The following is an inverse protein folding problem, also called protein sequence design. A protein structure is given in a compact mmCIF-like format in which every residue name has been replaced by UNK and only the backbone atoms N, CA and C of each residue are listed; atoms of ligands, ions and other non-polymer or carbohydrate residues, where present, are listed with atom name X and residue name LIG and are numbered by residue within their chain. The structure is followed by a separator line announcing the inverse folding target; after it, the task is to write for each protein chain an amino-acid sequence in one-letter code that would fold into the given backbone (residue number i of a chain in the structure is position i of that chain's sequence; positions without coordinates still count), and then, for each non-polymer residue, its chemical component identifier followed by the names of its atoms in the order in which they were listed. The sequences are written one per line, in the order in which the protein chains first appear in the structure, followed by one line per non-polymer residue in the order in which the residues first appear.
data_IF_674199105743
#
_entry.id   IF_674199105743
#
_cell.length_a   1.000
_cell.length_b   1.000
_cell.length_c   1.000
_cell.angle_alpha   90.00
_cell.angle_beta   90.00
_cell.angle_gamma   90.00
#
_symmetry.space_group_name_H-M   'P 1'
#
loop_
_entity.id
_entity.type
_entity.pdbx_description
1 polymer ?
#
# COMPACT_ATOMS: atom_id res chain seq x y z
N UNK A 1 -0.25 4.07 13.19
CA UNK A 1 -0.18 3.04 13.96
C UNK A 1 -0.18 2.06 12.96
N UNK A 2 0.40 1.17 12.38
CA UNK A 2 0.07 -0.12 12.11
C UNK A 2 -0.24 -1.28 12.93
N UNK A 3 -0.93 -2.08 12.58
CA UNK A 3 -0.94 -3.52 13.37
C UNK A 3 0.20 -4.51 13.66
N UNK A 4 0.54 -4.73 14.42
CA UNK A 4 1.93 -5.60 14.88
C UNK A 4 1.60 -6.45 13.88
N UNK A 5 0.53 -7.10 13.93
CA UNK A 5 0.58 -8.99 13.50
C UNK A 5 0.92 -8.61 11.78
N UNK A 6 0.98 -7.47 11.12
CA UNK A 6 0.96 -6.76 9.90
C UNK A 6 2.59 -5.95 9.79
N UNK A 7 3.54 -5.78 10.68
CA UNK A 7 4.80 -5.44 9.97
C UNK A 7 5.78 -5.73 9.38
N UNK A 8 5.78 -7.41 10.37
CA UNK A 8 7.09 -8.05 9.10
C UNK A 8 5.96 -8.18 7.58
N UNK A 9 5.24 -8.05 7.34
CA UNK A 9 4.42 -8.33 6.14
C UNK A 9 4.85 -6.83 5.09
N UNK A 10 4.43 -5.98 6.02
CA UNK A 10 5.08 -4.05 5.33
C UNK A 10 6.41 -4.41 5.19
N UNK A 11 7.52 -4.53 6.20
CA UNK A 11 8.19 -4.48 5.88
C UNK A 11 9.12 -5.43 4.78
N UNK A 12 8.50 -6.48 4.46
CA UNK A 12 8.82 -7.00 3.44
C UNK A 12 8.65 -6.42 2.13
N UNK A 13 7.44 -5.85 1.86
CA UNK A 13 6.87 -5.27 1.22
C UNK A 13 7.72 -4.18 0.69
N UNK A 14 8.41 -3.76 1.67
CA UNK A 14 8.80 -2.21 1.58
C UNK A 14 10.36 -2.86 0.65
N UNK A 15 11.01 -4.02 1.29
CA UNK A 15 12.48 -4.56 1.06
C UNK A 15 11.87 -4.83 -0.33
N UNK A 16 11.03 -5.47 -0.83
CA UNK A 16 10.47 -5.97 -2.08
C UNK A 16 11.08 -4.86 -3.66
N UNK A 17 10.10 -3.80 -2.67
CA UNK A 17 9.59 -2.79 -3.76
C UNK A 17 10.58 -1.69 -3.55
N UNK A 18 10.83 -1.37 -2.91
CA UNK A 18 12.32 -0.16 -2.99
C UNK A 18 13.04 -0.43 -2.37
N UNK A 19 13.81 -1.60 -1.42
CA UNK A 19 14.75 -1.79 -1.30
C UNK A 19 15.64 -1.63 0.08
N UNK A 20 14.21 -1.27 0.83
CA UNK A 20 14.51 -0.68 1.97
C UNK A 20 13.51 -1.35 3.43
N UNK A 21 14.14 -1.49 4.62
CA UNK A 21 12.68 -2.03 5.46
C UNK A 21 12.11 -0.84 6.66
N UNK A 22 12.27 0.16 5.91
CA UNK A 22 11.97 1.50 7.09
C UNK A 22 11.08 3.11 5.92
N UNK A 23 10.54 3.44 6.70
CA UNK A 23 9.43 4.03 5.90
C UNK A 23 9.88 5.87 6.50
N UNK A 24 10.39 6.79 6.30
CA UNK A 24 10.55 8.14 6.82
C UNK A 24 9.89 8.75 7.64
N UNK A 25 8.46 8.44 6.93
CA UNK A 25 7.24 9.14 7.80
C UNK A 25 5.91 8.24 7.58
N UNK A 26 4.91 8.58 7.73
CA UNK A 26 3.58 7.62 8.12
C UNK A 26 2.36 8.52 8.49
N UNK A 27 1.60 8.45 7.98
CA UNK A 27 0.04 9.22 8.40
C UNK A 27 -0.85 8.37 8.03
N UNK A 28 -1.81 8.09 8.59
CA UNK A 28 -3.18 7.28 8.58
C UNK A 28 -3.96 7.95 7.80
N UNK A 29 -4.95 7.89 6.70
CA UNK A 29 -5.53 7.92 6.05
C UNK A 29 -7.04 7.77 6.15
N UNK A 30 -7.43 8.50 6.95
CA UNK A 30 -9.24 8.36 7.78
C UNK A 30 -9.75 9.43 6.78
N UNK A 31 -10.99 8.34 6.20
CA UNK A 31 -11.94 8.50 5.29
C UNK A 31 -12.73 8.10 4.38
N UNK A 32 -11.91 6.62 4.05
CA UNK A 32 -12.71 5.42 3.05
C UNK A 32 -13.15 4.88 3.76
N UNK A 33 -14.50 4.35 2.79
CA UNK A 33 -15.39 3.47 3.13
C UNK A 33 -14.88 2.01 3.22
N UNK A 34 -13.84 1.80 3.37
CA UNK A 34 -13.23 0.56 3.00
C UNK A 34 -12.68 -0.19 4.13
N UNK A 35 -13.06 -1.18 4.77
CA UNK A 35 -12.15 -2.02 5.92
C UNK A 35 -10.82 -2.09 6.10
N UNK A 36 -10.15 -2.14 4.95
CA UNK A 36 -8.73 -1.35 4.79
C UNK A 36 -8.21 -0.92 4.76
N UNK A 37 -6.97 -0.93 5.72
CA UNK A 37 -6.28 0.15 6.27
C UNK A 37 -5.57 0.59 4.85
N UNK A 38 -5.74 2.20 5.20
CA UNK A 38 -4.56 3.39 4.19
C UNK A 38 -3.80 4.31 5.10
N UNK A 39 -2.40 4.45 4.60
CA UNK A 39 -1.58 5.04 5.12
C UNK A 39 -0.87 6.15 4.23
N UNK A 40 -0.61 7.02 4.23
CA UNK A 40 0.60 7.67 3.09
C UNK A 40 1.92 7.59 4.20
N UNK A 41 2.66 6.96 3.03
CA UNK A 41 4.10 6.94 3.44
C UNK A 41 5.07 7.82 3.02
N UNK A 42 5.96 8.01 3.21
CA UNK A 42 7.13 8.38 2.31
C UNK A 42 8.35 7.63 2.46
N UNK A 43 9.25 7.30 1.03
CA UNK A 43 10.37 6.50 0.91
C UNK A 43 11.13 7.38 0.27
N UNK A 44 12.47 7.62 0.61
CA UNK A 44 13.34 8.27 -0.29
C UNK A 44 12.82 9.61 -0.36
N UNK A 45 12.59 10.22 0.16
CA UNK A 45 12.12 11.23 -0.28
C UNK A 45 10.61 11.74 -0.71
N UNK A 46 10.07 10.39 -1.51
CA UNK A 46 8.97 10.07 -2.09
C UNK A 46 8.03 9.55 -1.99
N UNK A 47 6.59 10.25 -1.45
CA UNK A 47 5.34 9.77 -1.02
C UNK A 47 4.75 9.05 -2.28
N UNK A 48 4.72 8.03 -1.01
CA UNK A 48 3.80 6.48 -1.61
C UNK A 48 2.29 6.40 -0.79
N UNK A 49 1.35 5.65 -1.27
CA UNK A 49 0.44 5.04 -0.40
C UNK A 49 0.46 3.48 -0.05
N UNK A 50 0.27 3.55 1.16
CA UNK A 50 0.16 2.15 1.35
C UNK A 50 -1.08 1.47 1.86
N UNK A 51 -1.51 0.24 1.36
CA UNK A 51 -2.52 -0.27 1.48
C UNK A 51 -2.67 -1.72 2.02
N UNK A 52 -3.14 -2.06 2.90
CA UNK A 52 -3.34 -3.26 4.35
C UNK A 52 -4.84 -3.74 3.72
N UNK A 53 -4.64 -4.29 3.13
CA UNK A 53 -5.62 -5.53 3.11
C UNK A 53 -6.23 -6.13 4.85
N UNK A 54 -6.91 -6.12 5.41
CA UNK A 54 -7.41 -7.04 6.64
C UNK A 54 -8.38 -8.00 6.59
N UNK A 55 -9.22 -7.95 5.60
CA UNK A 55 -10.25 -8.87 5.02
C UNK A 55 -10.38 -9.76 3.88
N UNK A 56 -10.87 -11.05 4.07
CA UNK A 56 -10.44 -12.08 2.80
C UNK A 56 -11.59 -11.30 1.22
N UNK A 57 -11.05 -10.10 1.37
CA UNK A 57 -11.15 -9.91 -0.29
C UNK A 57 -10.38 -10.23 -0.98
N UNK A 58 -10.31 -10.73 -1.98
CA UNK A 58 -9.53 -11.49 -2.73
C UNK A 58 -8.35 -10.91 -3.67
N UNK A 59 -7.00 -10.80 -3.14
CA UNK A 59 -6.16 -10.33 -2.83
C UNK A 59 -5.83 -10.30 -4.96
N UNK A 60 -6.27 -10.90 -5.50
CA UNK A 60 -6.26 -11.08 -7.10
C UNK A 60 -6.81 -10.04 -7.59
N UNK A 61 -8.21 -9.97 -7.11
CA UNK A 61 -9.51 -8.89 -7.79
C UNK A 61 -8.90 -7.73 -7.66
N UNK A 62 -8.38 -7.47 -6.39
CA UNK A 62 -7.73 -6.02 -6.11
C UNK A 62 -6.25 -5.67 -6.81
N UNK A 63 -5.80 -6.85 -7.05
CA UNK A 63 -4.39 -6.73 -7.69
C UNK A 63 -4.70 -6.35 -9.45
N UNK A 64 -5.64 -6.90 -9.99
CA UNK A 64 -6.30 -6.77 -10.76
C UNK A 64 -6.59 -5.68 -11.98
N UNK A 65 -7.43 -5.15 -10.61
CA UNK A 65 -8.00 -3.41 -10.75
C UNK A 65 -6.57 -2.69 -10.89
N UNK A 66 -5.92 -2.32 -9.79
CA UNK A 66 -5.15 -1.79 -10.00
C UNK A 66 -4.13 -1.66 -10.98
N UNK A 67 -3.61 -3.06 -11.21
CA UNK A 67 -2.89 -3.14 -12.63
C UNK A 67 -3.98 -3.06 -13.86
N UNK A 68 -5.14 -2.72 -14.19
CA UNK A 68 -5.78 -2.32 -15.30
C UNK A 68 -5.83 -0.71 -15.18
N UNK A 69 -5.73 -0.04 -14.00
CA UNK A 69 -5.11 1.59 -13.91
C UNK A 69 -4.00 2.09 -14.54
N UNK A 70 -2.87 1.09 -14.02
CA UNK A 70 -1.73 1.27 -14.99
C UNK A 70 -1.46 1.45 -16.40
N UNK A 71 -2.65 0.69 -17.23
CA UNK A 71 -2.38 0.38 -18.42
C UNK A 71 -3.40 1.04 -18.63
N UNK A 72 -4.16 2.30 -18.72
CA UNK A 72 -5.08 3.13 -18.90
C UNK A 72 -4.51 4.08 -19.26
N UNK A 73 -3.14 4.92 -18.93
CA UNK A 73 -2.78 6.20 -19.39
C UNK A 73 -1.93 6.14 -20.50
N UNK A 74 -1.84 5.04 -21.36
CA UNK A 74 -1.02 5.08 -22.52
C UNK A 74 -2.00 4.96 -24.26
N UNK A 75 -3.40 5.14 -24.18
CA UNK A 75 -3.98 5.69 -25.86
C UNK A 75 -4.94 6.70 -25.33
N UNK A 76 -4.84 7.74 -26.16
CA UNK A 76 -5.45 8.69 -26.46
C UNK A 76 -5.84 9.88 -25.05
#
# INVERSE_FOLDING_TARGET
MIPQEKIAAVTRGLHEAFGVTEFEDIVRVTGGHTSSLVFRIVVRGSPYLLKIITRTEDPTRHYTCMKKILRATTHA
#
